data_IF_911945785070
#
_entry.id   IF_911945785070
#
_cell.length_a   1.000
_cell.length_b   1.000
_cell.length_c   1.000
_cell.angle_alpha   90.00
_cell.angle_beta   90.00
_cell.angle_gamma   90.00
#
_symmetry.space_group_name_H-M   'P 1'
#
loop_
_entity.id
_entity.type
_entity.pdbx_description
1 polymer ?
#
# COMPACT_ATOMS: atom_id res chain seq x y z
N UNK A 1 -21.14 5.99 -14.59
CA UNK A 1 -20.45 6.26 -14.15
C UNK A 1 -19.13 7.18 -14.74
N UNK A 2 -18.44 8.03 -14.03
CA UNK A 2 -17.95 8.19 -14.50
C UNK A 2 -16.46 7.95 -13.50
N UNK A 3 -15.67 7.64 -13.88
CA UNK A 3 -14.25 7.31 -13.50
C UNK A 3 -13.66 8.30 -13.09
N UNK A 4 -13.49 8.88 -12.18
CA UNK A 4 -13.06 10.10 -11.58
C UNK A 4 -11.87 9.98 -11.14
N UNK A 5 -10.63 10.48 -11.22
CA UNK A 5 -9.62 9.71 -10.60
C UNK A 5 -9.59 10.40 -8.73
N UNK A 6 -8.71 9.35 -7.94
CA UNK A 6 -9.00 9.91 -7.25
C UNK A 6 -8.32 11.13 -6.27
N UNK A 7 -8.72 11.67 -5.51
CA UNK A 7 -8.01 12.96 -5.02
C UNK A 7 -7.44 12.67 -3.57
N UNK A 8 -6.07 12.89 -3.63
CA UNK A 8 -5.49 12.22 -2.67
C UNK A 8 -5.66 13.50 -1.28
N UNK A 9 -6.47 14.03 -1.53
CA UNK A 9 -7.20 15.29 -0.23
C UNK A 9 -8.51 14.43 -0.10
N UNK A 10 -8.80 13.03 -1.05
CA UNK A 10 -10.10 13.09 -0.54
C UNK A 10 -10.57 12.00 0.31
N UNK A 11 -10.80 11.73 1.56
CA UNK A 11 -11.24 10.62 2.34
C UNK A 11 -11.08 9.22 1.85
N UNK A 12 -11.94 9.48 0.22
CA UNK A 12 -11.89 7.40 -0.34
C UNK A 12 -10.26 7.46 -0.50
N UNK A 13 -9.27 8.34 -0.74
CA UNK A 13 -8.49 8.41 -1.18
C UNK A 13 -7.31 7.08 -0.04
N UNK A 14 -7.68 7.60 1.49
CA UNK A 14 -6.98 6.87 1.87
C UNK A 14 -7.79 5.40 2.52
N UNK A 15 -9.12 5.50 2.17
CA UNK A 15 -9.66 3.95 2.13
C UNK A 15 -9.06 3.18 0.95
N UNK A 16 -8.50 3.59 -0.26
CA UNK A 16 -8.24 3.14 -0.94
C UNK A 16 -6.85 2.20 -0.87
N UNK A 17 -5.99 3.42 -0.40
CA UNK A 17 -4.74 2.87 0.51
C UNK A 17 -4.91 1.65 1.49
N UNK A 18 -6.08 1.49 2.27
CA UNK A 18 -6.09 0.73 3.61
C UNK A 18 -6.54 -0.83 2.55
N UNK A 19 -7.68 -0.45 1.32
CA UNK A 19 -7.63 -1.80 1.03
C UNK A 19 -6.62 -2.44 0.26
N UNK A 20 -5.19 -1.46 -0.33
CA UNK A 20 -4.61 -2.31 -0.95
C UNK A 20 -3.66 -2.70 0.06
N UNK A 21 -3.39 -2.11 1.10
CA UNK A 21 -3.01 -3.03 1.97
C UNK A 21 -3.24 -4.03 2.62
N UNK A 22 -4.33 -4.36 2.65
CA UNK A 22 -5.39 -5.39 3.35
C UNK A 22 -5.01 -6.23 2.35
N UNK A 23 -5.44 -6.15 1.19
CA UNK A 23 -5.40 -7.07 -0.10
C UNK A 23 -3.49 -7.80 0.21
N UNK A 24 -2.44 -7.31 0.13
CA UNK A 24 -1.47 -6.96 0.41
C UNK A 24 -0.94 -8.54 1.73
N UNK A 25 -1.95 -8.01 2.60
CA UNK A 25 -1.88 -8.89 3.80
C UNK A 25 -1.90 -10.15 3.56
N UNK A 26 -3.14 -9.91 3.19
CA UNK A 26 -3.97 -11.19 2.64
C UNK A 26 -3.13 -11.93 2.23
N UNK A 27 -2.81 -11.65 0.76
CA UNK A 27 -2.03 -12.62 -0.24
C UNK A 27 -1.14 -12.77 0.59
N UNK A 28 -0.07 -12.16 0.98
CA UNK A 28 0.79 -13.14 1.83
C UNK A 28 0.87 -13.82 2.89
N UNK A 29 -0.45 -13.46 3.53
CA UNK A 29 -0.55 -15.23 4.84
C UNK A 29 0.15 -14.57 5.86
N UNK A 30 1.18 -15.73 5.60
CA UNK A 30 2.36 -15.96 7.05
C UNK A 30 3.59 -15.23 6.08
N UNK A 31 3.67 -15.27 5.09
CA UNK A 31 4.92 -14.50 4.69
C UNK A 31 5.25 -13.84 5.12
N UNK A 32 6.76 -12.91 4.88
CA UNK A 32 7.34 -11.95 5.31
C UNK A 32 6.53 -10.64 4.04
N UNK A 33 6.33 -9.60 4.36
CA UNK A 33 6.01 -8.68 3.89
C UNK A 33 6.06 -7.55 3.67
N UNK A 34 6.57 -6.60 3.16
CA UNK A 34 7.13 -4.96 2.96
C UNK A 34 5.89 -4.88 2.25
N UNK A 35 5.81 -3.36 2.42
CA UNK A 35 4.75 -2.79 2.49
C UNK A 35 5.58 -1.18 1.99
N UNK A 36 5.19 -0.71 1.05
CA UNK A 36 5.92 0.69 0.03
C UNK A 36 4.79 1.84 0.02
N UNK A 37 5.51 2.65 0.20
CA UNK A 37 4.24 3.62 0.35
C UNK A 37 5.27 5.13 -0.82
N UNK A 38 4.43 5.35 -1.79
CA UNK A 38 5.27 6.15 -2.49
C UNK A 38 5.06 7.69 -1.51
N UNK A 39 5.95 7.80 -1.94
CA UNK A 39 6.87 9.04 -0.73
C UNK A 39 5.60 10.44 -1.13
N UNK A 40 4.93 10.61 -2.17
CA UNK A 40 3.94 11.53 -2.09
C UNK A 40 2.65 11.48 -1.17
N UNK A 41 2.70 9.92 -0.19
CA UNK A 41 1.44 9.88 0.31
C UNK A 41 2.02 9.69 1.90
N UNK A 42 3.12 9.93 2.25
CA UNK A 42 3.88 10.07 3.94
C UNK A 42 2.87 10.31 4.33
N UNK A 43 2.28 11.20 4.50
CA UNK A 43 1.41 12.02 5.71
C UNK A 43 0.22 10.84 5.97
N UNK A 44 -0.29 9.86 5.02
CA UNK A 44 -1.13 8.60 5.20
C UNK A 44 -0.45 7.74 6.35
N UNK A 45 1.14 7.46 6.13
CA UNK A 45 1.72 6.55 6.64
C UNK A 45 1.68 6.37 8.34
N UNK A 46 1.38 7.06 9.11
CA UNK A 46 1.08 6.51 10.04
C UNK A 46 -0.26 6.82 10.85
N UNK A 47 -0.93 7.21 10.25
CA UNK A 47 -2.92 7.07 9.91
C UNK A 47 -2.67 5.09 9.30
N UNK A 48 -2.28 5.18 8.23
CA UNK A 48 -2.70 3.74 8.03
C UNK A 48 -1.68 2.41 8.75
N UNK A 49 -0.55 2.86 9.60
CA UNK A 49 0.21 1.82 10.28
C UNK A 49 -0.76 1.67 11.14
N UNK A 50 -1.57 2.82 12.04
CA UNK A 50 -2.50 2.64 13.77
C UNK A 50 -3.60 1.90 13.33
N UNK A 51 -3.84 2.10 12.00
CA UNK A 51 -5.10 1.95 11.57
C UNK A 51 -5.07 -0.19 10.95
N UNK A 52 -4.57 -0.15 10.06
CA UNK A 52 -4.34 -1.57 10.70
C UNK A 52 -2.88 -2.49 10.90
N UNK A 53 -2.35 -1.75 11.65
CA UNK A 53 -1.13 -2.17 12.82
C UNK A 53 -0.19 -3.47 11.59
N UNK A 54 0.43 -2.39 10.74
CA UNK A 54 1.17 -2.93 9.56
C UNK A 54 2.68 -1.23 9.72
N UNK A 55 3.45 -2.14 9.13
CA UNK A 55 5.03 -1.57 9.29
C UNK A 55 4.64 -1.01 7.74
N UNK A 56 4.61 0.82 7.63
CA UNK A 56 4.90 1.10 6.65
C UNK A 56 6.68 1.65 6.03
N UNK A 57 6.64 1.52 4.40
CA UNK A 57 8.07 1.76 4.45
C UNK A 57 8.00 2.86 3.41
N UNK A 58 8.64 3.99 3.38
CA UNK A 58 8.57 5.72 2.16
C UNK A 58 9.12 4.63 1.29
N UNK A 59 9.11 4.66 0.12
CA UNK A 59 9.68 4.11 -1.34
C UNK A 59 10.50 5.26 -1.40
N UNK A 60 11.57 4.51 -1.96
CA UNK A 60 12.65 6.01 -2.30
C UNK A 60 12.77 6.60 -3.64
N UNK A 61 11.92 6.07 -4.28
CA UNK A 61 11.38 6.33 -5.51
C UNK A 61 9.68 6.56 -5.95
N UNK A 62 9.35 7.66 -6.47
CA UNK A 62 7.98 7.47 -6.97
C UNK A 62 7.10 6.24 -7.63
N UNK A 63 6.29 6.06 -7.42
CA UNK A 63 5.33 5.18 -8.23
C UNK A 63 3.98 5.88 -8.15
N UNK A 64 3.53 7.04 -8.47
CA UNK A 64 2.79 7.59 -9.03
C UNK A 64 1.62 7.19 -7.70
N UNK A 65 1.91 6.93 -6.70
CA UNK A 65 0.52 6.98 -5.59
C UNK A 65 0.43 5.09 -5.39
N UNK A 66 -0.48 5.38 -4.42
CA UNK A 66 -0.44 3.89 -4.20
C UNK A 66 -0.07 3.03 -3.22
N UNK A 67 0.03 1.61 -3.37
CA UNK A 67 1.02 1.06 -2.35
C UNK A 67 1.62 0.22 -3.28
N UNK A 68 2.97 -0.13 -3.26
CA UNK A 68 3.60 -1.45 -3.10
C UNK A 68 3.73 -2.66 -2.21
N UNK A 69 3.76 -3.62 -2.76
CA UNK A 69 3.54 -5.33 -1.74
C UNK A 69 4.97 -5.78 -2.23
N UNK A 70 5.83 -6.42 -1.28
CA UNK A 70 6.84 -6.93 -1.77
C UNK A 70 6.98 -8.24 -1.07
N UNK A 71 7.09 -9.49 -1.43
CA UNK A 71 7.30 -10.63 -0.88
C UNK A 71 7.90 -11.88 -0.63
N UNK A 72 9.54 -11.19 -0.43
CA UNK A 72 10.93 -11.42 -0.83
C UNK A 72 10.47 -12.72 -0.52
N UNK A 73 9.57 -13.63 0.24
CA UNK A 73 9.94 -14.97 0.50
C UNK A 73 9.26 -16.30 -0.61
N UNK A 74 7.89 -15.19 -1.06
CA UNK A 74 7.45 -15.84 -2.40
C UNK A 74 8.34 -15.71 -3.72
N UNK A 75 8.41 -17.18 -4.14
CA UNK A 75 8.76 -17.16 -5.25
C UNK A 75 8.02 -17.21 -6.48
N UNK A 76 8.04 -15.82 -7.51
CA UNK A 76 6.93 -16.01 -8.27
C UNK A 76 7.62 -16.80 -9.43
N UNK A 77 7.36 -18.17 -9.64
CA UNK A 77 7.83 -18.37 -10.82
C UNK A 77 7.55 -17.85 -11.60
N UNK A 78 7.32 -17.82 -12.29
CA UNK A 78 7.22 -17.34 -13.24
C UNK A 78 7.63 -18.30 -14.68
N UNK A 79 7.56 -18.00 -14.36
CA UNK A 79 8.27 -18.52 -15.05
C UNK A 79 7.90 -18.49 -15.36
#
# INVERSE_FOLDING_TARGET
>A
MKNLPLIKKDPSYEEYLERKIREAVTFAGNDKLTLYLDPSDEAHKASLEQKLSVTLTISAMPFLGGVRAVIPEKKYSDR
#
